data_IF_954972432163
#
_entry.id   IF_954972432163
#
_cell.length_a   1.000
_cell.length_b   1.000
_cell.length_c   1.000
_cell.angle_alpha   90.00
_cell.angle_beta   90.00
_cell.angle_gamma   90.00
#
_symmetry.space_group_name_H-M   'P 1'
#
loop_
_entity.id
_entity.type
_entity.pdbx_description
1 polymer ?
#
# COMPACT_ATOMS: atom_id res chain seq x y z
N UNK A 1 -56.20 -2.96 22.75
CA UNK A 1 -55.23 -3.94 23.02
C UNK A 1 -54.98 -4.34 21.43
N UNK A 2 -55.19 -3.21 20.31
CA UNK A 2 -54.81 -4.04 19.61
C UNK A 2 -54.01 -1.89 18.63
N UNK A 3 -53.67 -1.06 19.10
CA UNK A 3 -52.87 0.01 18.80
C UNK A 3 -51.62 0.03 19.46
N UNK A 4 -50.45 -1.40 19.89
CA UNK A 4 -49.32 -0.98 20.21
C UNK A 4 -48.54 -1.66 19.55
N UNK A 5 -49.38 -2.75 18.64
CA UNK A 5 -48.77 -3.86 17.86
C UNK A 5 -48.02 -3.30 16.20
N UNK A 6 -48.79 -1.65 16.20
CA UNK A 6 -48.55 -1.17 15.01
C UNK A 6 -47.10 -0.45 15.13
N UNK A 7 -46.87 0.47 16.01
CA UNK A 7 -45.51 0.95 16.27
C UNK A 7 -44.18 0.36 16.37
N UNK A 8 -44.20 -1.11 16.68
CA UNK A 8 -43.10 -1.77 16.77
C UNK A 8 -42.64 -2.51 15.39
N UNK A 9 -43.34 -2.06 14.34
CA UNK A 9 -42.72 -2.72 12.82
C UNK A 9 -41.87 -1.66 11.99
N UNK A 10 -42.29 -0.59 12.86
CA UNK A 10 -41.45 0.15 12.14
C UNK A 10 -39.66 0.81 11.92
N UNK A 11 -39.40 0.32 13.27
CA UNK A 11 -37.90 0.08 13.55
C UNK A 11 -37.05 -0.81 12.84
N UNK A 12 -37.42 -1.96 12.25
CA UNK A 12 -36.48 -2.68 11.23
C UNK A 12 -36.09 -2.63 10.37
N UNK A 13 -35.97 -1.12 9.78
CA UNK A 13 -35.19 -0.47 8.05
C UNK A 13 -34.05 0.06 8.60
N UNK A 14 -33.25 -0.11 9.32
CA UNK A 14 -32.10 0.14 9.57
C UNK A 14 -31.30 -0.81 8.52
N UNK A 15 -31.68 -0.40 7.01
CA UNK A 15 -30.64 -0.55 6.02
C UNK A 15 -29.35 -0.28 6.31
N UNK A 16 -28.59 -1.41 6.62
CA UNK A 16 -27.03 -0.83 6.59
C UNK A 16 -26.41 -0.65 5.25
N UNK A 17 -26.51 -0.07 4.43
CA UNK A 17 -26.17 0.80 3.47
C UNK A 17 -24.12 0.86 3.42
N UNK A 18 -23.68 -0.40 3.28
CA UNK A 18 -22.15 -0.40 3.27
C UNK A 18 -22.38 0.76 1.88
N UNK A 19 -21.95 1.69 2.34
CA UNK A 19 -21.11 2.28 1.33
C UNK A 19 -20.37 2.05 0.72
N UNK A 20 -20.60 1.13 -0.14
CA UNK A 20 -19.11 0.30 -0.96
C UNK A 20 -17.90 2.08 -1.36
N UNK A 21 -16.96 1.89 -0.74
CA UNK A 21 -16.23 2.67 -1.20
C UNK A 21 -15.61 2.69 -2.50
N UNK A 22 -15.61 3.53 -3.10
CA UNK A 22 -15.11 3.97 -4.93
C UNK A 22 -14.06 3.98 -4.69
N UNK A 23 -13.45 2.62 -5.41
CA UNK A 23 -12.27 2.28 -5.99
C UNK A 23 -11.41 3.17 -6.88
N UNK A 24 -10.81 3.63 -6.42
CA UNK A 24 -10.14 5.39 -7.06
C UNK A 24 -8.81 4.58 -7.42
N UNK A 25 -8.12 5.06 -8.34
CA UNK A 25 -6.66 4.83 -9.12
C UNK A 25 -5.96 5.91 -8.58
N UNK A 26 -4.94 5.29 -7.68
CA UNK A 26 -3.64 6.37 -7.11
C UNK A 26 -2.79 6.55 -8.10
N UNK A 27 -3.08 8.09 -8.30
CA UNK A 27 -1.83 8.54 -9.22
C UNK A 27 -0.27 8.00 -9.41
N UNK A 28 -0.42 7.71 -8.17
CA UNK A 28 1.05 6.95 -7.75
C UNK A 28 0.98 5.76 -8.77
N UNK A 29 0.30 5.35 -8.86
CA UNK A 29 0.08 3.95 -9.92
C UNK A 29 0.39 4.34 -11.42
N UNK A 30 0.19 5.40 -11.75
CA UNK A 30 -0.32 5.87 -13.49
C UNK A 30 1.70 6.02 -13.97
N UNK A 31 2.21 6.31 -12.56
CA UNK A 31 3.81 6.43 -12.99
C UNK A 31 4.65 5.09 -13.56
N UNK A 32 3.66 3.76 -12.40
CA UNK A 32 4.14 3.00 -12.69
C UNK A 32 3.79 1.71 -13.84
N UNK A 33 2.75 1.81 -13.69
CA UNK A 33 1.58 1.35 -14.68
C UNK A 33 0.73 2.22 -15.76
N UNK A 34 0.53 0.99 -16.99
CA UNK A 34 -0.39 1.85 -18.33
C UNK A 34 -1.70 2.41 -17.91
N UNK A 35 -2.59 3.17 -18.36
CA UNK A 35 -3.53 3.45 -17.82
C UNK A 35 -4.38 2.43 -18.36
N UNK A 36 -4.45 1.69 -19.36
CA UNK A 36 -5.11 0.60 -19.53
C UNK A 36 -5.24 -0.54 -18.55
N UNK A 37 -3.75 -0.85 -17.94
CA UNK A 37 -3.81 -2.00 -17.16
C UNK A 37 -4.12 -1.08 -15.62
N UNK A 38 -4.58 -0.32 -15.39
CA UNK A 38 -4.94 0.39 -14.19
C UNK A 38 -6.81 0.17 -14.76
N UNK A 39 -7.09 0.52 -15.61
CA UNK A 39 -8.82 0.75 -16.13
C UNK A 39 -9.01 -0.73 -16.45
N UNK A 40 -8.17 -1.53 -16.99
CA UNK A 40 -8.86 -3.27 -16.70
C UNK A 40 -8.97 -3.78 -15.07
N UNK A 41 -8.24 -3.01 -14.30
CA UNK A 41 -8.31 -3.27 -13.15
C UNK A 41 -9.45 -3.05 -12.17
N UNK A 42 -9.84 -1.63 -12.90
CA UNK A 42 -11.34 -0.92 -11.91
C UNK A 42 -11.83 -1.73 -12.66
N UNK A 43 -12.45 -2.56 -13.77
CA UNK A 43 -13.38 -2.75 -14.31
C UNK A 43 -13.91 -4.40 -13.82
N UNK A 44 -12.34 -5.25 -13.65
CA UNK A 44 -12.86 -6.37 -13.72
C UNK A 44 -12.06 -7.25 -12.45
N UNK A 45 -10.97 -6.40 -11.68
CA UNK A 45 -10.14 -6.99 -10.62
C UNK A 45 -10.33 -5.52 -9.52
N UNK A 46 -11.23 -4.97 -9.22
CA UNK A 46 -11.31 -3.36 -8.48
C UNK A 46 -10.94 -3.80 -6.56
N UNK A 47 -10.63 -5.39 -6.22
CA UNK A 47 -9.86 -6.08 -5.23
C UNK A 47 -8.69 -5.56 -5.37
N UNK A 48 -7.82 -6.19 -6.44
CA UNK A 48 -6.36 -6.12 -6.45
C UNK A 48 -6.00 -4.49 -6.95
N UNK A 49 -6.88 -3.68 -7.17
CA UNK A 49 -6.31 -1.88 -7.50
C UNK A 49 -6.73 -1.81 -5.77
N UNK A 50 -7.78 -1.84 -4.70
CA UNK A 50 -7.84 -1.48 -3.55
C UNK A 50 -6.34 -1.87 -2.69
N UNK A 51 -6.05 -3.33 -3.11
CA UNK A 51 -4.73 -3.81 -2.49
C UNK A 51 -3.74 -2.67 -3.16
N UNK A 52 -3.42 -2.77 -4.03
CA UNK A 52 -2.52 -2.14 -4.92
C UNK A 52 -2.47 -0.17 -3.61
N UNK A 53 -3.84 0.58 -4.30
CA UNK A 53 -3.93 1.44 -3.38
C UNK A 53 -3.20 1.55 -2.13
N UNK A 54 -3.53 0.58 -1.00
CA UNK A 54 -3.31 0.23 0.19
C UNK A 54 -2.07 -0.03 0.23
N UNK A 55 -1.00 -0.83 -0.80
CA UNK A 55 0.13 -0.85 -0.32
C UNK A 55 0.95 0.08 -0.66
N UNK A 56 0.77 0.97 -1.41
CA UNK A 56 1.26 2.28 -1.81
C UNK A 56 1.62 2.92 -0.17
N UNK A 57 0.95 2.87 0.60
CA UNK A 57 0.87 3.68 2.10
C UNK A 57 1.13 2.78 3.76
N UNK A 58 0.97 1.59 3.17
CA UNK A 58 0.84 0.47 4.12
C UNK A 58 2.27 -0.75 3.99
N UNK A 59 3.11 -0.80 2.94
CA UNK A 59 3.89 -1.92 2.25
C UNK A 59 5.59 -1.35 3.05
N UNK A 60 5.49 0.07 3.67
CA UNK A 60 6.82 0.14 3.92
C UNK A 60 7.23 1.12 5.33
N UNK A 61 7.87 1.59 5.91
CA UNK A 61 8.38 2.49 6.39
C UNK A 61 9.53 3.04 6.12
N UNK A 62 9.82 4.59 6.52
CA UNK A 62 11.55 5.36 6.03
C UNK A 62 11.73 5.67 7.75
N UNK A 63 12.71 5.12 7.90
CA UNK A 63 13.17 5.49 9.54
C UNK A 63 14.43 6.09 9.80
N UNK A 64 14.71 7.13 10.09
CA UNK A 64 16.14 7.15 11.17
C UNK A 64 16.74 6.19 11.67
N UNK A 65 17.61 5.88 11.08
CA UNK A 65 18.44 4.41 11.67
C UNK A 65 19.75 5.15 12.11
N UNK A 66 20.75 6.36 12.19
CA UNK A 66 21.91 6.68 12.03
C UNK A 66 22.69 5.95 10.58
N UNK A 67 23.90 6.82 10.38
CA UNK A 67 24.78 6.38 9.42
C UNK A 67 25.19 5.01 10.01
N UNK A 68 26.01 4.63 10.99
CA UNK A 68 26.42 2.89 11.22
C UNK A 68 25.83 1.92 11.31
N UNK A 69 24.61 2.13 11.19
CA UNK A 69 23.24 0.94 10.78
C UNK A 69 23.17 0.70 9.87
N UNK A 70 22.77 2.24 8.91
CA UNK A 70 22.60 2.04 7.34
C UNK A 70 23.91 1.67 6.42
N UNK A 71 25.27 1.40 7.34
CA UNK A 71 26.28 1.34 6.85
C UNK A 71 26.36 -0.49 6.12
N UNK A 72 25.76 -1.25 6.93
CA UNK A 72 25.48 -2.63 6.81
C UNK A 72 24.66 -3.21 5.93
N UNK A 73 23.70 -2.00 5.55
CA UNK A 73 22.60 -2.43 4.58
C UNK A 73 22.83 -1.96 3.29
N UNK A 74 22.00 -2.83 2.55
CA UNK A 74 22.49 -2.50 0.95
C UNK A 74 21.83 -1.46 0.51
N UNK A 75 22.26 -0.57 -0.46
CA UNK A 75 21.38 0.63 -0.92
C UNK A 75 20.34 0.33 -1.23
N UNK A 76 19.01 1.07 -1.30
CA UNK A 76 18.55 1.16 -2.13
C UNK A 76 18.71 1.46 -3.59
N UNK A 77 18.46 0.84 -4.71
CA UNK A 77 18.15 1.01 -6.29
C UNK A 77 16.42 1.85 -6.39
N UNK A 78 17.03 2.65 -7.40
CA UNK A 78 15.81 2.98 -8.80
C UNK A 78 14.89 1.97 -9.31
N UNK A 79 14.33 1.11 -9.58
CA UNK A 79 13.67 0.51 -10.61
C UNK A 79 12.63 1.16 -11.38
N UNK A 80 13.20 1.44 -13.47
CA UNK A 80 12.22 1.66 -13.86
C UNK A 80 11.08 0.33 -13.79
N UNK A 81 10.02 0.75 -13.83
CA UNK A 81 9.20 -0.01 -13.58
C UNK A 81 8.26 -0.38 -15.46
N UNK A 82 8.11 0.06 -16.29
CA UNK A 82 8.04 -0.26 -17.31
C UNK A 82 9.18 -1.32 -17.93
N UNK A 83 10.20 -0.77 -18.34
CA UNK A 83 11.25 -1.35 -18.93
C UNK A 83 11.45 -2.62 -17.87
N UNK A 84 11.95 -2.89 -16.48
CA UNK A 84 12.26 -3.57 -15.17
C UNK A 84 13.89 -3.49 -15.53
N UNK A 85 14.21 -1.98 -16.30
CA UNK A 85 15.88 -1.98 -15.18
C UNK A 85 16.33 -1.44 -14.20
N UNK A 86 16.93 -2.09 -13.07
CA UNK A 86 17.95 -1.45 -11.98
C UNK A 86 18.58 -0.28 -12.53
N UNK A 87 18.66 0.92 -11.76
CA UNK A 87 19.20 1.98 -12.20
C UNK A 87 20.20 2.16 -10.74
N UNK A 88 20.79 3.36 -10.15
CA UNK A 88 21.48 3.93 -9.69
C UNK A 88 21.15 3.33 -8.59
N UNK A 89 22.21 3.64 -7.46
CA UNK A 89 21.79 4.10 -5.60
C UNK A 89 20.55 5.06 -5.48
N UNK A 90 19.70 5.34 -4.97
CA UNK A 90 18.91 6.50 -4.00
C UNK A 90 19.51 7.23 -2.97
N UNK A 91 19.80 8.22 -3.58
CA UNK A 91 20.65 8.90 -2.56
C UNK A 91 19.59 10.10 -1.75
N UNK A 92 18.48 10.18 -2.34
CA UNK A 92 17.30 10.82 -1.05
C UNK A 92 15.58 10.46 -1.37
N UNK A 93 15.02 10.72 -0.75
CA UNK A 93 13.62 10.22 -1.04
C UNK A 93 12.79 11.16 -0.59
N UNK A 94 11.81 11.52 -1.40
CA UNK A 94 10.11 12.66 -0.94
C UNK A 94 9.61 11.63 -0.28
N UNK A 95 9.45 11.85 1.12
CA UNK A 95 8.53 11.00 2.10
C UNK A 95 7.10 11.15 1.79
N UNK A 96 7.09 12.32 1.35
CA UNK A 96 5.26 13.00 1.02
C UNK A 96 4.80 12.64 -0.17
N UNK A 97 5.78 12.30 -0.89
CA UNK A 97 5.18 11.23 -2.50
C UNK A 97 6.22 10.11 -3.03
N UNK A 98 6.50 9.80 -1.90
CA UNK A 98 7.15 8.16 -1.81
C UNK A 98 6.46 6.99 -2.95
N UNK A 99 6.99 6.56 -3.68
CA UNK A 99 6.23 5.75 -5.15
C UNK A 99 6.85 3.92 -4.70
N UNK A 100 6.45 3.34 -4.19
CA UNK A 100 7.46 2.36 -3.43
C UNK A 100 7.67 1.19 -4.97
N UNK A 101 6.55 1.16 -5.99
CA UNK A 101 6.44 0.78 -7.12
C UNK A 101 8.08 1.00 -8.27
N UNK A 102 8.61 2.18 -7.46
CA UNK A 102 9.73 2.98 -8.67
C UNK A 102 11.14 2.56 -7.69
N UNK A 103 11.33 1.30 -6.95
CA UNK A 103 12.40 1.10 -6.52
C UNK A 103 12.65 -0.47 -6.80
N UNK A 104 13.80 -1.13 -6.62
CA UNK A 104 14.28 -2.82 -6.51
C UNK A 104 14.01 -2.63 -5.17
N UNK A 105 13.07 -3.73 -4.81
CA UNK A 105 12.67 -4.34 -3.57
C UNK A 105 12.80 -5.98 -3.59
N UNK A 106 13.41 -5.96 -2.50
CA UNK A 106 12.65 -8.02 -2.07
C UNK A 106 11.72 -7.84 -0.74
N UNK A 107 11.22 -8.75 -0.68
CA UNK A 107 10.57 -8.98 0.25
C UNK A 107 10.53 -10.24 0.64
N UNK A 108 10.53 -10.41 2.06
CA UNK A 108 10.59 -11.54 2.45
C UNK A 108 9.88 -12.05 3.50
N UNK A 109 9.33 -13.57 3.83
CA UNK A 109 7.90 -14.02 3.73
C UNK A 109 7.69 -13.71 5.19
N UNK A 110 8.54 -13.88 6.05
CA UNK A 110 8.44 -13.58 7.84
C UNK A 110 9.25 -12.44 8.18
N UNK A 111 10.34 -11.75 7.51
CA UNK A 111 10.73 -11.19 8.05
C UNK A 111 11.00 -9.40 7.19
N UNK A 112 11.43 -8.27 8.14
CA UNK A 112 11.65 -7.29 7.50
C UNK A 112 13.09 -7.26 6.43
N UNK A 113 12.82 -6.54 5.36
CA UNK A 113 14.20 -6.51 4.56
C UNK A 113 14.49 -4.78 5.10
N UNK A 114 15.52 -4.19 4.82
CA UNK A 114 16.21 -3.03 4.91
C UNK A 114 16.90 -2.71 4.18
N UNK A 115 17.19 -0.87 3.54
CA UNK A 115 17.82 -0.60 2.84
C UNK A 115 18.36 0.61 2.89
N UNK A 116 18.98 0.89 2.81
CA UNK A 116 20.24 2.41 3.09
C UNK A 116 19.63 3.59 1.95
N UNK A 117 18.98 4.35 2.33
CA UNK A 117 19.04 5.39 1.60
C UNK A 117 20.36 6.93 1.32
N UNK A 118 20.67 7.01 0.29
CA UNK A 118 22.29 6.93 0.38
C UNK A 118 22.95 7.04 1.17
N UNK A 119 24.04 8.45 1.61
CA UNK A 119 24.54 8.64 2.66
C UNK A 119 23.56 9.44 4.09
N UNK A 120 22.09 9.17 3.65
CA UNK A 120 21.77 10.15 4.73
C UNK A 120 21.13 9.39 6.29
N UNK A 121 21.52 8.84 6.54
CA UNK A 121 21.18 7.75 7.92
C UNK A 121 19.92 7.23 8.01
N UNK A 122 18.94 7.29 6.83
CA UNK A 122 18.35 6.88 6.78
C UNK A 122 17.77 5.69 6.13
N UNK A 123 17.14 4.56 6.92
CA UNK A 123 16.59 3.13 6.02
C UNK A 123 15.33 3.12 5.37
N UNK A 124 14.73 2.39 4.29
CA UNK A 124 13.62 1.55 3.76
C UNK A 124 13.22 0.88 4.44
N UNK A 125 12.69 0.43 5.47
CA UNK A 125 12.32 -0.89 6.17
C UNK A 125 10.64 -1.23 5.31
N UNK A 126 10.90 -2.52 4.68
CA UNK A 126 9.97 -3.48 3.93
C UNK A 126 9.64 -4.06 4.50
N UNK A 127 8.29 -3.98 4.73
CA UNK A 127 7.33 -5.48 5.47
C UNK A 127 7.46 -7.00 5.21
N UNK A 128 7.44 -7.81 6.06
CA UNK A 128 7.07 -8.89 5.79
C UNK A 128 5.88 -9.51 4.47
N UNK A 129 5.93 -10.28 3.72
CA UNK A 129 4.74 -10.86 3.47
C UNK A 129 3.89 -11.35 4.41
N UNK A 130 3.98 -11.79 5.04
CA UNK A 130 3.45 -12.21 6.59
C UNK A 130 2.31 -11.04 7.37
N UNK A 131 3.39 -9.73 7.12
CA UNK A 131 2.73 -8.68 8.02
C UNK A 131 2.09 -8.09 6.91
N UNK A 132 1.70 -7.54 5.93
CA UNK A 132 1.40 -6.91 4.82
C UNK A 132 -0.54 -7.88 4.45
N UNK A 133 -0.16 -9.51 4.64
CA UNK A 133 -1.36 -10.50 4.61
C UNK A 133 -2.44 -9.83 6.10
N UNK A 134 -1.53 -9.97 7.07
CA UNK A 134 -2.15 -9.58 8.14
C UNK A 134 -2.74 -7.90 8.26
N UNK A 135 -1.77 -7.41 7.85
CA UNK A 135 -2.27 -5.37 7.92
C UNK A 135 -3.35 -5.44 6.94
N UNK A 136 -3.63 -6.08 5.58
CA UNK A 136 -4.53 -5.41 4.72
C UNK A 136 -6.14 -6.60 4.94
N UNK A 137 -6.02 -7.47 5.70
CA UNK A 137 -6.82 -8.25 6.22
C UNK A 137 -7.74 -7.39 7.36
N UNK A 138 -7.06 -6.89 8.46
CA UNK A 138 -7.61 -6.05 9.20
C UNK A 138 -8.02 -5.07 8.68
N UNK A 139 -7.25 -4.47 7.72
CA UNK A 139 -8.05 -3.11 6.77
C UNK A 139 -9.33 -3.53 6.53
N UNK A 140 -9.55 -4.22 5.70
CA UNK A 140 -10.40 -4.90 5.12
C UNK A 140 -11.91 -5.36 6.16
N UNK A 141 -11.43 -5.95 7.11
CA UNK A 141 -12.46 -6.21 7.99
C UNK A 141 -12.80 -5.04 8.80
N UNK A 142 -12.21 -3.95 8.79
CA UNK A 142 -12.37 -2.72 9.28
C UNK A 142 -13.61 -1.72 8.19
N UNK A 143 -13.09 -2.11 6.94
CA UNK A 143 -14.06 -0.82 5.73
C UNK A 143 -14.84 -1.85 4.85
#
# INVERSE_FOLDING_TARGET
MKKIAVIISLISLVSTISLAQEVYVDSRLDVAFSEDYLNDLLENSPHQLKYMNWYLDNSYSIVDAGLDKCEQMPYLKHLDPVNKIIGSNVESVDEGNFNIYMYQIEREFDKNVYYRIGDTGKALVIYSHKKLANNFNTYTDEN
#
